data_IF_927285591885
#
_entry.id   IF_927285591885
#
_cell.length_a   1.000
_cell.length_b   1.000
_cell.length_c   1.000
_cell.angle_alpha   90.00
_cell.angle_beta   90.00
_cell.angle_gamma   90.00
#
_symmetry.space_group_name_H-M   'P 1'
#
loop_
_entity.id
_entity.type
_entity.pdbx_description
1 polymer ?
#
# COMPACT_ATOMS: atom_id res chain seq x y z
N UNK A 1 -22.21 -34.30 94.45
CA UNK A 1 -21.36 -33.19 94.52
C UNK A 1 -20.66 -32.87 93.54
N UNK A 2 -20.47 -31.31 93.07
CA UNK A 2 -20.41 -31.00 91.75
C UNK A 2 -18.40 -30.85 91.90
N UNK A 3 -18.02 -30.57 90.43
CA UNK A 3 -16.85 -30.08 89.37
C UNK A 3 -16.50 -30.63 88.12
N UNK A 4 -17.08 -30.21 87.15
CA UNK A 4 -16.28 -28.81 86.78
C UNK A 4 -15.33 -29.06 86.02
N UNK A 5 -14.97 -29.30 84.73
CA UNK A 5 -13.46 -29.00 84.22
C UNK A 5 -13.65 -28.94 82.52
N UNK A 6 -14.07 -28.17 82.15
CA UNK A 6 -13.52 -27.48 80.66
C UNK A 6 -13.32 -28.46 79.49
N UNK A 7 -14.54 -27.45 79.09
CA UNK A 7 -14.12 -27.45 77.27
C UNK A 7 -13.38 -26.51 76.52
N UNK A 8 -12.59 -27.40 75.64
CA UNK A 8 -11.67 -26.81 74.86
C UNK A 8 -11.34 -26.71 73.10
N UNK A 9 -12.43 -26.31 72.67
CA UNK A 9 -12.48 -26.20 71.54
C UNK A 9 -11.55 -25.26 70.59
N UNK A 10 -10.55 -25.94 70.26
CA UNK A 10 -9.43 -25.48 68.97
C UNK A 10 -10.13 -24.92 68.19
N UNK A 11 -10.57 -24.34 67.51
CA UNK A 11 -10.93 -23.66 66.14
C UNK A 11 -9.28 -23.41 65.78
N UNK A 12 -8.83 -24.84 64.60
CA UNK A 12 -7.61 -23.95 63.90
C UNK A 12 -8.07 -23.11 62.90
N UNK A 13 -7.49 -21.66 62.92
CA UNK A 13 -8.36 -20.76 61.65
C UNK A 13 -7.15 -21.43 60.42
N UNK A 14 -8.20 -21.85 59.09
CA UNK A 14 -7.71 -22.01 57.95
C UNK A 14 -7.39 -20.37 57.50
N UNK A 15 -6.53 -20.18 57.64
CA UNK A 15 -6.15 -18.91 56.68
C UNK A 15 -5.47 -19.27 55.15
N UNK A 16 -7.42 -19.26 54.66
CA UNK A 16 -7.28 -19.15 52.93
C UNK A 16 -7.43 -17.75 52.71
N UNK A 17 -6.82 -17.11 52.19
CA UNK A 17 -6.64 -15.73 51.34
C UNK A 17 -5.97 -15.05 51.80
N UNK A 18 -4.89 -14.28 50.81
CA UNK A 18 -5.08 -14.22 49.48
C UNK A 18 -4.37 -13.42 48.49
N UNK A 19 -3.45 -13.37 47.82
CA UNK A 19 -2.65 -12.60 46.88
C UNK A 19 -3.96 -11.81 45.91
N UNK A 20 -4.85 -11.48 46.23
CA UNK A 20 -5.78 -10.67 45.31
C UNK A 20 -5.78 -9.03 45.50
N UNK A 21 -4.38 -8.37 46.33
CA UNK A 21 -4.29 -7.09 46.30
C UNK A 21 -3.94 -6.40 44.82
N UNK A 22 -2.94 -7.02 44.74
CA UNK A 22 -1.89 -6.60 43.97
C UNK A 22 -2.10 -6.47 42.07
N UNK A 23 -2.96 -6.98 41.82
CA UNK A 23 -3.57 -7.57 40.89
C UNK A 23 -4.48 -6.65 40.27
N UNK A 24 -5.29 -6.52 40.85
CA UNK A 24 -6.62 -5.89 40.57
C UNK A 24 -6.49 -4.49 40.65
N UNK A 25 -5.58 -3.88 41.49
CA UNK A 25 -4.66 -2.77 41.55
C UNK A 25 -4.25 -2.13 39.88
N UNK A 26 -3.25 -2.76 39.61
CA UNK A 26 -2.75 -2.79 38.07
C UNK A 26 -3.80 -2.64 37.03
N UNK A 27 -4.61 -3.76 37.59
CA UNK A 27 -5.77 -3.72 35.99
C UNK A 27 -6.58 -2.70 36.39
N UNK A 28 -7.19 -1.89 37.29
CA UNK A 28 -7.88 -0.78 37.46
C UNK A 28 -7.01 0.42 36.98
N UNK A 29 -5.33 0.74 37.37
CA UNK A 29 -4.68 1.59 37.03
C UNK A 29 -4.51 1.38 35.32
N UNK A 30 -4.73 0.73 34.71
CA UNK A 30 -4.25 0.42 33.27
C UNK A 30 -5.49 1.22 32.56
N UNK A 31 -6.66 0.56 33.56
CA UNK A 31 -8.29 0.65 32.73
C UNK A 31 -8.16 2.49 32.99
N UNK A 32 -8.66 3.08 34.04
CA UNK A 32 -8.37 4.68 34.71
C UNK A 32 -7.36 5.67 32.95
N UNK A 33 -5.80 4.82 32.83
CA UNK A 33 -5.27 5.44 31.83
C UNK A 33 -5.81 5.36 30.36
N UNK A 34 -6.57 3.59 30.54
CA UNK A 34 -6.65 3.57 28.94
C UNK A 34 -8.10 4.84 28.61
N UNK A 35 -9.07 4.90 29.88
CA UNK A 35 -9.84 6.15 29.46
C UNK A 35 -9.74 7.46 29.46
N UNK A 36 -8.90 7.62 29.96
CA UNK A 36 -8.29 9.35 29.79
C UNK A 36 -7.51 9.54 28.26
N UNK A 37 -6.62 8.52 28.20
CA UNK A 37 -6.11 8.65 26.67
C UNK A 37 -7.50 7.99 25.50
N UNK A 38 -8.63 7.41 25.95
CA UNK A 38 -9.94 7.60 25.14
C UNK A 38 -10.53 8.70 25.01
N UNK A 39 -10.69 9.31 25.94
CA UNK A 39 -10.97 10.97 26.28
C UNK A 39 -10.36 12.10 25.68
N UNK A 40 -8.68 12.18 25.24
CA UNK A 40 -8.49 13.08 25.09
C UNK A 40 -8.28 12.55 23.32
N UNK A 41 -8.48 11.32 22.69
CA UNK A 41 -8.71 11.10 21.56
C UNK A 41 -9.95 12.42 20.92
N UNK A 42 -11.03 11.87 21.91
CA UNK A 42 -12.54 12.62 21.29
C UNK A 42 -12.02 13.85 21.37
N UNK A 43 -11.40 14.41 22.71
CA UNK A 43 -10.63 16.08 22.31
C UNK A 43 -9.76 16.34 21.51
N UNK A 44 -9.52 15.08 20.47
CA UNK A 44 -8.58 15.35 19.59
C UNK A 44 -7.11 16.15 20.01
N UNK A 45 -6.86 16.15 21.45
CA UNK A 45 -5.39 16.26 22.06
C UNK A 45 -4.81 15.04 21.48
N UNK A 46 -4.11 14.76 20.60
CA UNK A 46 -3.55 12.91 20.63
C UNK A 46 -2.42 13.16 21.30
N UNK A 47 -1.85 14.42 21.29
CA UNK A 47 -0.24 13.76 22.28
C UNK A 47 -0.75 13.72 23.45
N UNK A 48 -1.70 13.53 24.45
CA UNK A 48 -2.25 13.44 25.76
C UNK A 48 -2.54 12.23 25.57
N UNK A 49 -3.56 11.93 24.60
CA UNK A 49 -3.71 10.93 24.23
C UNK A 49 -2.58 9.58 24.15
N UNK A 50 -1.89 9.62 23.65
CA UNK A 50 -0.44 8.51 23.64
C UNK A 50 0.25 8.65 24.68
N UNK A 51 0.06 9.50 25.29
CA UNK A 51 0.76 9.61 26.74
C UNK A 51 -0.11 8.44 27.85
N UNK A 52 -1.30 8.97 28.12
CA UNK A 52 -2.01 8.04 28.93
C UNK A 52 -2.45 6.83 28.13
N UNK A 53 -2.23 6.32 26.45
CA UNK A 53 -2.52 4.82 26.49
C UNK A 53 -1.11 4.33 26.21
N UNK A 54 -0.10 4.94 26.45
CA UNK A 54 1.51 4.31 27.04
C UNK A 54 1.70 4.54 28.21
N UNK A 55 0.78 4.63 29.14
CA UNK A 55 1.01 4.82 30.51
C UNK A 55 0.01 3.06 30.34
N UNK A 56 -1.29 2.64 30.27
CA UNK A 56 -2.19 2.12 29.96
C UNK A 56 -1.53 0.50 29.25
N UNK A 57 -0.66 0.77 28.19
CA UNK A 57 0.24 -0.35 27.98
C UNK A 57 1.79 -1.08 28.40
N UNK A 58 2.23 -0.24 29.72
CA UNK A 58 3.34 -0.11 30.15
C UNK A 58 2.78 -1.04 31.42
N UNK A 59 1.43 -1.26 31.78
CA UNK A 59 0.47 -1.76 32.92
C UNK A 59 0.23 -3.04 32.22
N UNK A 60 -0.50 -2.91 31.31
CA UNK A 60 -1.15 -4.43 30.59
C UNK A 60 -0.98 -3.94 29.14
N UNK A 61 0.13 -4.46 28.50
CA UNK A 61 0.47 -4.63 27.43
C UNK A 61 -0.13 -5.72 26.03
N UNK A 62 -1.38 -6.58 26.48
CA UNK A 62 -2.08 -7.49 26.01
C UNK A 62 -3.38 -6.78 25.52
N UNK A 63 -3.94 -5.38 25.75
CA UNK A 63 -4.71 -5.05 25.33
C UNK A 63 -4.97 -4.01 24.04
N UNK A 64 -5.49 -5.30 23.05
CA UNK A 64 -5.01 -4.70 21.55
C UNK A 64 -5.96 -3.52 21.27
N UNK A 65 -7.17 -3.03 21.90
CA UNK A 65 -7.79 -2.40 21.62
C UNK A 65 -7.10 -0.49 22.02
N UNK A 66 -6.40 -1.11 22.59
CA UNK A 66 -5.41 0.09 23.12
C UNK A 66 -4.37 0.17 22.06
N UNK A 67 -3.75 -0.59 21.39
CA UNK A 67 -2.93 -0.49 20.59
C UNK A 67 -3.33 -0.01 19.14
N UNK A 68 -4.83 -0.58 19.11
CA UNK A 68 -5.65 0.16 18.01
C UNK A 68 -5.50 2.11 18.24
N UNK A 69 -6.30 2.12 19.46
CA UNK A 69 -6.16 3.46 19.34
C UNK A 69 -4.81 4.69 19.75
N UNK A 70 -3.82 3.65 19.87
CA UNK A 70 -2.51 4.54 20.67
C UNK A 70 -2.01 4.81 18.37
N UNK A 71 -1.74 3.83 17.59
CA UNK A 71 -1.76 3.82 16.41
C UNK A 71 -2.40 5.03 15.86
N UNK A 72 -4.22 5.11 16.01
CA UNK A 72 -4.78 6.20 15.57
C UNK A 72 -4.77 7.55 16.34
N UNK A 73 -4.09 7.42 17.23
CA UNK A 73 -3.62 8.83 17.88
C UNK A 73 -2.17 9.43 17.29
N UNK A 74 -1.20 8.54 17.30
CA UNK A 74 0.38 8.82 16.46
C UNK A 74 0.10 9.21 14.62
N UNK A 75 -1.26 8.65 14.19
CA UNK A 75 -1.31 9.01 12.78
C UNK A 75 -2.01 10.75 12.59
N UNK A 76 -2.70 10.78 13.77
CA UNK A 76 -3.37 12.02 13.75
C UNK A 76 -2.26 13.34 14.36
N UNK A 77 -1.69 13.06 15.15
CA UNK A 77 -0.49 13.71 15.33
C UNK A 77 0.58 13.66 14.57
N UNK A 78 0.62 13.24 13.48
CA UNK A 78 1.74 13.58 12.51
C UNK A 78 3.01 12.45 12.65
N UNK A 79 2.47 11.02 13.98
CA UNK A 79 3.90 10.17 14.01
C UNK A 79 3.82 9.15 13.58
N UNK A 80 3.83 8.91 12.36
CA UNK A 80 4.21 7.65 11.14
C UNK A 80 4.68 6.69 11.55
N UNK A 81 5.94 6.53 11.52
CA UNK A 81 6.48 5.47 12.07
C UNK A 81 6.00 5.07 13.27
N UNK A 82 6.17 6.09 14.32
CA UNK A 82 5.45 5.01 15.83
C UNK A 82 3.79 4.33 15.44
N UNK A 83 3.30 5.11 14.62
CA UNK A 83 2.12 4.76 14.15
C UNK A 83 2.02 3.35 14.12
N UNK A 84 2.85 3.32 12.90
CA UNK A 84 3.21 1.77 12.36
C UNK A 84 3.75 0.78 13.17
N UNK A 85 4.58 1.23 14.06
CA UNK A 85 4.99 0.45 15.08
C UNK A 85 3.65 -0.28 16.04
N UNK A 86 3.21 0.80 16.55
CA UNK A 86 1.78 0.39 17.13
C UNK A 86 1.08 -0.30 16.87
N UNK A 87 0.48 -0.13 15.28
CA UNK A 87 -0.49 -1.33 14.58
C UNK A 87 0.31 -1.89 14.14
N UNK A 88 1.47 -2.73 14.17
CA UNK A 88 2.58 -4.05 13.87
C UNK A 88 2.39 -4.74 15.09
N UNK A 89 1.79 -4.14 16.61
CA UNK A 89 1.76 -4.98 17.33
C UNK A 89 0.30 -5.61 17.52
N UNK A 90 -0.50 -5.29 16.29
CA UNK A 90 -1.57 -5.97 16.23
C UNK A 90 -1.54 -7.29 15.48
N UNK A 91 -0.66 -7.60 14.71
CA UNK A 91 0.24 -8.46 13.84
C UNK A 91 -0.11 -10.15 15.44
N UNK A 92 0.38 -9.27 16.90
CA UNK A 92 0.59 -9.96 17.60
C UNK A 92 -0.49 -10.79 18.19
N UNK A 93 -1.67 -10.32 18.22
CA UNK A 93 -3.27 -10.35 18.02
C UNK A 93 -4.18 -10.90 17.69
N UNK A 94 -3.65 -11.35 15.98
CA UNK A 94 -4.46 -12.09 14.68
C UNK A 94 -4.38 -13.29 15.45
N UNK A 95 -5.50 -13.78 14.72
CA UNK A 95 -5.98 -15.25 15.39
C UNK A 95 -6.17 -16.33 14.18
N UNK A 96 -6.51 -15.08 12.90
CA UNK A 96 -6.12 -16.31 11.84
C UNK A 96 -4.98 -15.69 10.83
N UNK A 97 -4.55 -16.50 9.54
CA UNK A 97 -3.61 -15.52 8.78
C UNK A 97 -4.39 -14.77 7.86
N UNK A 98 -5.55 -14.74 7.95
CA UNK A 98 -6.25 -13.34 7.04
C UNK A 98 -6.08 -12.21 8.32
N UNK A 99 -6.39 -12.12 9.73
CA UNK A 99 -6.35 -11.37 10.62
C UNK A 99 -4.41 -10.48 10.44
N UNK A 100 -3.81 -11.86 9.96
CA UNK A 100 -2.43 -11.55 9.88
C UNK A 100 -2.07 -10.25 8.83
N UNK A 101 -2.57 -10.72 7.75
CA UNK A 101 -2.98 -10.42 6.63
C UNK A 101 -3.44 -8.55 6.41
N UNK A 102 -4.57 -8.67 7.34
CA UNK A 102 -5.27 -7.34 7.28
C UNK A 102 -4.37 -6.30 7.88
N UNK A 103 -3.79 -6.80 9.03
CA UNK A 103 -3.23 -6.02 9.97
C UNK A 103 -2.08 -5.45 9.37
N UNK A 104 -0.97 -6.49 8.47
CA UNK A 104 -0.17 -5.79 7.67
C UNK A 104 -0.12 -4.79 6.16
N UNK A 105 -1.48 -5.21 5.95
CA UNK A 105 -2.32 -4.11 4.67
C UNK A 105 -2.60 -2.75 5.84
N UNK A 106 -3.10 -2.67 7.24
CA UNK A 106 -3.22 -1.44 7.58
C UNK A 106 -2.15 -0.63 8.05
N UNK A 107 -0.74 -1.25 8.27
CA UNK A 107 -0.01 -0.86 8.35
C UNK A 107 0.95 -0.31 7.18
N UNK A 108 0.68 -1.15 5.83
CA UNK A 108 0.90 -0.71 4.51
C UNK A 108 0.50 0.56 4.47
N UNK A 109 -0.86 1.00 4.41
CA UNK A 109 -1.67 1.86 4.21
C UNK A 109 -1.46 3.00 5.01
N UNK A 110 -0.96 2.99 6.19
CA UNK A 110 -0.32 4.01 7.38
C UNK A 110 1.08 4.86 6.31
N UNK A 111 1.82 3.99 5.82
CA UNK A 111 3.04 4.21 5.19
C UNK A 111 2.59 4.78 4.18
N UNK A 112 1.75 4.33 2.92
CA UNK A 112 1.39 4.91 1.93
C UNK A 112 0.54 6.15 2.10
N UNK A 113 -0.13 6.68 2.92
CA UNK A 113 -0.84 8.42 3.32
C UNK A 113 0.79 8.96 3.67
N UNK A 114 1.23 8.63 4.28
CA UNK A 114 1.76 9.70 5.35
C UNK A 114 3.47 9.30 5.87
N UNK A 115 3.99 8.27 4.66
CA UNK A 115 5.00 7.84 4.98
C UNK A 115 5.92 7.34 3.72
N UNK A 116 7.18 6.92 3.89
CA UNK A 116 7.91 6.46 2.60
C UNK A 116 7.06 5.30 2.31
N UNK A 117 7.14 5.80 0.20
CA UNK A 117 6.33 3.95 -0.28
C UNK A 117 7.05 2.90 -0.30
N UNK A 118 8.22 2.70 0.27
CA UNK A 118 9.49 1.45 0.18
C UNK A 118 8.75 0.69 1.39
N UNK A 119 8.43 1.61 2.45
CA UNK A 119 8.13 0.82 3.55
C UNK A 119 6.87 0.24 3.68
N UNK A 120 5.81 1.10 2.59
CA UNK A 120 4.02 0.93 2.49
C UNK A 120 4.38 -0.84 1.71
N UNK A 121 5.20 -0.49 0.35
CA UNK A 121 5.15 -1.73 -0.31
C UNK A 121 5.90 -3.24 0.06
N UNK A 122 7.03 -3.00 1.43
CA UNK A 122 7.17 -4.16 2.03
C UNK A 122 6.54 -4.51 2.62
N UNK A 123 5.28 -3.80 3.78
CA UNK A 123 4.50 -4.75 4.11
C UNK A 123 3.12 -4.97 3.43
N UNK A 124 2.66 -4.27 2.04
CA UNK A 124 2.04 -4.95 1.23
C UNK A 124 2.04 -6.17 0.79
N UNK A 125 3.55 -6.69 0.52
CA UNK A 125 4.41 -7.54 0.03
C UNK A 125 3.84 -8.90 1.37
N UNK A 126 3.82 -8.11 2.16
CA UNK A 126 4.16 -9.49 3.63
C UNK A 126 2.78 -9.60 3.59
N UNK A 127 1.22 -9.24 3.91
CA UNK A 127 0.13 -8.96 3.49
C UNK A 127 -0.18 -10.51 2.20
N UNK A 128 0.75 -9.68 0.87
CA UNK A 128 -0.10 -10.52 -0.21
C UNK A 128 0.45 -12.22 -0.29
N UNK A 129 1.98 -12.31 0.40
CA UNK A 129 2.28 -13.58 1.06
C UNK A 129 1.11 -14.92 1.78
N UNK A 130 0.23 -13.64 2.71
CA UNK A 130 -0.48 -14.67 3.49
C UNK A 130 -2.13 -14.56 2.48
N UNK A 131 -2.29 -13.60 1.67
CA UNK A 131 -3.57 -13.46 0.80
C UNK A 131 -2.79 -13.27 -0.25
N UNK A 132 -2.99 -13.80 -1.34
CA UNK A 132 -2.00 -13.34 -2.44
C UNK A 132 -3.04 -12.85 -3.48
N UNK A 133 -4.58 -12.66 -2.94
CA UNK A 133 -5.66 -12.35 -3.87
C UNK A 133 -6.02 -11.10 -3.52
N UNK A 134 -5.34 -10.43 -1.83
CA UNK A 134 -5.86 -9.25 -1.64
C UNK A 134 -5.47 -7.86 -2.57
N UNK A 135 -7.40 -7.53 -2.85
CA UNK A 135 -7.04 -6.57 -4.04
C UNK A 135 -6.81 -5.31 -3.27
N UNK A 136 -6.86 -4.69 -2.28
CA UNK A 136 -6.65 -3.53 -1.84
C UNK A 136 -4.77 -3.61 -1.88
N UNK A 137 -4.26 -4.60 -1.32
CA UNK A 137 -2.90 -4.88 -1.67
C UNK A 137 -2.23 -4.61 -2.80
N UNK A 138 -2.79 -5.22 -3.77
CA UNK A 138 -2.21 -5.53 -4.98
C UNK A 138 -2.24 -3.78 -5.53
N UNK A 139 -3.94 -3.30 -5.54
CA UNK A 139 -3.94 -2.60 -6.24
C UNK A 139 -2.78 -0.96 -5.52
N UNK A 140 -1.94 -1.46 -4.11
CA UNK A 140 -0.71 -0.36 -3.98
C UNK A 140 0.11 -0.42 -4.40
N UNK A 141 0.44 -1.89 -4.58
CA UNK A 141 1.27 -2.80 -5.55
C UNK A 141 1.74 -1.81 -6.74
N UNK A 142 0.71 -2.00 -7.47
CA UNK A 142 0.53 -1.22 -8.85
C UNK A 142 0.79 -0.06 -8.82
N UNK A 143 0.15 0.87 -7.60
CA UNK A 143 0.06 2.08 -7.29
C UNK A 143 1.66 2.48 -6.98
N UNK A 144 2.31 1.84 -6.53
CA UNK A 144 4.46 1.82 -6.20
C UNK A 144 4.81 1.73 -7.69
N UNK A 145 4.51 1.00 -8.36
CA UNK A 145 5.10 0.53 -9.77
C UNK A 145 4.90 2.03 -10.88
N UNK A 146 3.46 2.03 -10.35
CA UNK A 146 3.19 3.21 -11.07
C UNK A 146 4.05 4.83 -10.89
N UNK A 147 4.53 4.81 -9.75
CA UNK A 147 4.43 6.03 -9.30
C UNK A 147 6.73 5.97 -9.86
N UNK A 148 6.67 4.58 -9.77
CA UNK A 148 8.22 4.28 -9.93
C UNK A 148 8.64 4.40 -11.53
N UNK A 149 7.34 4.36 -12.17
CA UNK A 149 7.10 4.41 -13.71
C UNK A 149 6.86 5.27 -14.69
N UNK A 150 6.60 6.53 -13.60
CA UNK A 150 6.75 7.87 -13.80
C UNK A 150 5.25 8.20 -14.25
N UNK A 151 4.06 7.48 -13.53
CA UNK A 151 2.90 7.82 -14.43
C UNK A 151 2.27 8.44 -14.07
N UNK A 152 2.92 8.72 -12.74
CA UNK A 152 2.27 9.83 -11.19
C UNK A 152 3.00 10.94 -11.40
N UNK A 153 4.05 11.93 -12.49
CA UNK A 153 4.22 12.63 -12.89
C UNK A 153 4.63 12.98 -14.03
N UNK A 154 4.04 13.95 -14.28
CA UNK A 154 4.08 14.60 -16.13
C UNK A 154 5.28 15.07 -16.47
N UNK A 155 6.44 15.10 -15.28
CA UNK A 155 7.66 15.39 -15.98
C UNK A 155 9.14 14.37 -16.07
N UNK A 156 8.51 13.25 -14.81
CA UNK A 156 9.32 11.69 -14.58
C UNK A 156 9.50 11.54 -15.95
N UNK A 157 10.82 10.91 -15.83
CA UNK A 157 11.01 9.56 -17.13
C UNK A 157 10.06 8.43 -17.58
N UNK A 158 9.59 7.86 -18.32
CA UNK A 158 8.87 6.69 -18.00
C UNK A 158 10.12 5.68 -17.59
N UNK A 159 9.45 4.32 -17.18
CA UNK A 159 10.22 3.58 -16.94
C UNK A 159 10.22 2.28 -16.90
N UNK A 160 9.82 1.51 -18.27
CA UNK A 160 9.07 0.72 -19.21
C UNK A 160 9.30 -0.76 -17.88
N UNK A 161 10.14 -0.95 -17.58
CA UNK A 161 9.63 -2.30 -16.75
C UNK A 161 8.94 -2.04 -15.44
N UNK A 162 8.97 -0.78 -15.10
CA UNK A 162 7.91 -0.67 -13.58
C UNK A 162 6.57 -0.44 -14.32
N UNK A 163 6.07 0.44 -15.62
CA UNK A 163 5.19 0.77 -16.11
C UNK A 163 4.23 -0.93 -16.38
N UNK A 164 5.31 -1.78 -16.74
CA UNK A 164 4.85 -3.21 -17.25
C UNK A 164 4.32 -3.69 -16.17
N UNK A 165 4.85 -3.97 -14.98
CA UNK A 165 4.81 -4.38 -13.57
C UNK A 165 3.17 -3.97 -12.81
N UNK A 166 3.30 -2.53 -13.21
CA UNK A 166 1.93 -1.46 -13.02
C UNK A 166 0.57 -2.68 -13.58
N UNK A 167 0.77 -2.51 -15.02
CA UNK A 167 -0.43 -2.99 -15.87
C UNK A 167 -0.70 -4.41 -15.49
N UNK A 168 0.50 -5.01 -15.55
CA UNK A 168 0.18 -6.74 -15.26
C UNK A 168 -0.83 -6.66 -13.29
N UNK A 169 -0.13 -5.74 -12.25
CA UNK A 169 -0.95 -6.21 -11.23
C UNK A 169 -2.33 -5.61 -11.17
N UNK A 170 -2.27 -4.44 -12.25
CA UNK A 170 -3.91 -3.90 -12.28
C UNK A 170 -4.45 -5.10 -13.15
N UNK A 171 -3.93 -5.64 -14.05
CA UNK A 171 -4.89 -6.56 -14.12
C UNK A 171 -4.94 -8.06 -13.68
N UNK A 172 -4.04 -8.39 -12.52
CA UNK A 172 -4.45 -9.18 -11.69
C UNK A 172 -5.55 -8.70 -10.59
N UNK A 173 -5.50 -7.80 -10.41
CA UNK A 173 -6.75 -6.94 -9.39
C UNK A 173 -7.99 -7.13 -10.15
N UNK A 174 -8.24 -7.02 -11.60
CA UNK A 174 -9.41 -6.98 -12.63
C UNK A 174 -9.49 -8.31 -12.51
N UNK A 175 -8.73 -9.18 -12.98
CA UNK A 175 -9.60 -10.61 -12.72
C UNK A 175 -9.62 -11.30 -11.48
N UNK A 176 -9.73 -10.56 -10.17
CA UNK A 176 -10.09 -10.99 -8.74
C UNK A 176 -11.49 -10.02 -8.67
N UNK A 177 -11.18 -8.67 -8.69
CA UNK A 177 -12.43 -7.80 -8.95
C UNK A 177 -12.25 -7.05 -9.71
N UNK A 178 -13.55 -7.26 -10.85
CA UNK A 178 -13.66 -6.33 -11.91
C UNK A 178 -14.53 -5.36 -11.50
N UNK A 179 -15.13 -5.24 -10.43
CA UNK A 179 -16.45 -4.06 -9.87
C UNK A 179 -15.43 -2.66 -9.29
N UNK A 180 -14.25 -2.68 -9.24
CA UNK A 180 -13.33 -1.74 -8.78
C UNK A 180 -12.92 -0.92 -9.90
N UNK A 181 -13.32 0.65 -10.25
CA UNK A 181 -13.73 1.11 -10.88
C UNK A 181 -12.22 2.08 -11.21
N UNK A 182 -11.49 2.36 -9.85
CA UNK A 182 -10.12 3.01 -9.71
C UNK A 182 -9.32 2.08 -10.10
N UNK A 183 -9.55 0.56 -10.24
CA UNK A 183 -8.30 -0.01 -10.94
C UNK A 183 -8.33 0.28 -12.57
N UNK A 184 -9.47 0.72 -13.31
CA UNK A 184 -9.23 0.84 -14.70
C UNK A 184 -9.04 2.15 -15.26
N UNK A 185 -9.17 3.28 -13.52
CA UNK A 185 -9.03 4.63 -14.29
C UNK A 185 -7.12 4.84 -14.25
N UNK A 186 -6.47 4.10 -13.02
CA UNK A 186 -5.02 4.07 -12.78
C UNK A 186 -4.39 2.85 -13.62
N UNK A 187 -4.78 1.89 -14.58
CA UNK A 187 -4.45 1.18 -15.41
C UNK A 187 -3.93 2.16 -16.52
N UNK A 188 -5.14 3.02 -16.87
CA UNK A 188 -5.16 3.64 -18.10
C UNK A 188 -4.00 5.03 -18.02
N UNK A 189 -3.61 5.80 -16.46
CA UNK A 189 -3.19 6.49 -16.29
C UNK A 189 -1.88 6.45 -16.90
N UNK A 190 -1.65 4.46 -16.53
CA UNK A 190 -0.20 4.12 -16.99
C UNK A 190 0.05 4.15 -18.40
N UNK A 191 -1.28 3.53 -18.64
CA UNK A 191 -0.92 3.27 -20.13
C UNK A 191 -0.75 4.26 -21.01
N UNK A 192 -1.02 5.62 -20.64
CA UNK A 192 -1.09 7.01 -21.22
C UNK A 192 0.40 7.46 -21.11
N UNK A 193 0.89 7.21 -20.21
CA UNK A 193 2.40 7.38 -19.86
C UNK A 193 3.32 6.23 -20.95
N UNK A 194 2.81 4.98 -20.53
CA UNK A 194 3.85 4.23 -21.88
C UNK A 194 3.40 4.72 -23.21
N UNK A 195 2.31 5.07 -23.67
CA UNK A 195 1.86 5.85 -24.85
C UNK A 195 2.52 6.88 -25.08
N UNK A 196 2.99 7.84 -24.32
CA UNK A 196 4.21 8.85 -24.50
C UNK A 196 5.58 8.50 -25.02
N UNK A 197 5.73 7.84 -24.00
CA UNK A 197 7.38 6.89 -23.83
C UNK A 197 7.13 6.73 -25.40
N UNK A 198 6.70 5.67 -25.73
CA UNK A 198 6.89 4.70 -27.43
C UNK A 198 6.58 5.58 -28.73
N UNK A 199 5.49 6.71 -28.57
CA UNK A 199 5.68 7.59 -28.96
C UNK A 199 7.32 8.63 -29.20
N UNK A 200 7.98 8.52 -28.07
CA UNK A 200 8.96 9.88 -28.38
C UNK A 200 10.52 8.63 -28.94
N UNK A 201 10.16 7.51 -28.30
CA UNK A 201 11.38 6.52 -29.25
C UNK A 201 10.82 6.19 -30.46
N UNK A 202 9.74 6.32 -30.92
CA UNK A 202 9.30 5.89 -32.70
C UNK A 202 9.58 7.50 -33.48
N UNK A 203 9.54 8.99 -32.86
CA UNK A 203 9.91 9.74 -33.41
C UNK A 203 11.63 9.80 -33.41
N UNK A 204 12.18 9.48 -32.43
CA UNK A 204 13.50 8.88 -32.34
C UNK A 204 14.03 8.30 -33.21
N UNK A 205 13.43 7.38 -33.62
CA UNK A 205 13.47 6.06 -34.75
C UNK A 205 13.38 6.72 -36.40
N UNK A 206 12.62 7.64 -36.09
CA UNK A 206 11.94 8.47 -38.01
C UNK A 206 13.23 9.27 -37.68
N UNK A 207 13.66 9.59 -36.66
CA UNK A 207 14.75 11.26 -37.00
C UNK A 207 16.19 10.22 -37.59
N UNK A 208 16.20 9.32 -36.80
CA UNK A 208 17.41 8.33 -37.32
C UNK A 208 17.58 7.84 -39.11
N UNK A 209 16.37 7.40 -39.32
CA UNK A 209 16.02 6.56 -40.37
C UNK A 209 16.65 8.13 -41.60
N UNK A 210 15.89 8.90 -40.99
CA UNK A 210 15.90 10.42 -42.17
C UNK A 210 17.56 10.88 -42.28
N UNK A 211 18.74 11.05 -40.89
CA UNK A 211 19.36 11.07 -40.99
C UNK A 211 20.62 10.00 -40.98
N UNK A 212 20.19 8.92 -41.38
CA UNK A 212 21.03 7.41 -42.26
C UNK A 212 20.65 8.14 -43.45
N UNK A 213 19.73 8.04 -43.89
CA UNK A 213 19.30 8.50 -45.20
C UNK A 213 19.77 9.79 -46.17
N UNK A 214 20.54 10.49 -45.43
CA UNK A 214 21.14 11.92 -45.76
C UNK A 214 22.33 11.50 -45.39
N UNK A 215 23.68 11.41 -46.74
CA UNK A 215 24.75 11.78 -46.42
C UNK A 215 25.30 13.36 -46.01
N UNK A 216 26.50 12.78 -45.28
CA UNK A 216 27.20 14.01 -44.32
C UNK A 216 27.47 15.26 -45.70
N UNK A 217 27.25 16.34 -45.64
CA UNK A 217 27.82 17.66 -46.94
C UNK A 217 29.30 17.21 -46.48
N UNK A 218 29.93 17.10 -48.00
CA UNK A 218 31.31 16.77 -48.36
C UNK A 218 31.90 18.64 -47.86
N UNK A 219 32.83 18.00 -47.10
CA UNK A 219 34.03 18.72 -47.15
C UNK A 219 34.10 19.55 -48.22
N UNK A 220 34.62 21.29 -48.65
CA UNK A 220 34.80 22.09 -50.02
C UNK A 220 36.25 21.21 -50.04
N UNK A 221 35.71 20.97 -51.34
CA UNK A 221 37.24 20.02 -52.32
C UNK A 221 36.89 18.41 -52.34
N UNK A 222 36.18 18.27 -51.14
CA UNK A 222 36.20 16.08 -51.08
C UNK A 222 34.89 16.19 -51.29
N UNK A 223 34.75 14.54 -51.86
CA UNK A 223 34.03 13.66 -52.00
C UNK A 223 33.09 13.43 -50.88
N UNK A 224 31.78 12.96 -51.47
CA UNK A 224 30.75 12.73 -49.96
C UNK A 224 31.25 11.38 -49.42
N UNK A 225 31.08 11.56 -48.50
CA UNK A 225 31.94 9.88 -47.74
C UNK A 225 30.45 9.16 -48.03
N UNK A 226 30.80 7.85 -48.32
CA UNK A 226 29.45 6.76 -48.80
C UNK A 226 29.62 6.18 -48.11
N UNK A 227 28.77 6.13 -47.52
CA UNK A 227 28.34 5.11 -45.68
C UNK A 227 27.70 3.74 -46.46
N UNK A 228 29.15 2.69 -46.24
CA UNK A 228 28.26 1.07 -47.19
C UNK A 228 27.24 0.78 -46.28
N UNK A 229 26.45 0.90 -45.40
CA UNK A 229 25.51 0.44 -43.95
C UNK A 229 24.50 1.43 -44.15
N UNK A 230 24.49 2.13 -45.33
CA UNK A 230 23.32 3.86 -44.47
C UNK A 230 21.96 2.68 -44.70
N UNK A 231 22.14 2.08 -45.99
CA UNK A 231 21.04 0.99 -45.96
C UNK A 231 20.07 0.14 -44.96
N UNK A 232 21.01 0.14 -44.63
CA UNK A 232 20.85 -1.32 -43.37
C UNK A 232 20.38 -0.45 -42.20
N UNK A 233 21.37 0.30 -41.63
CA UNK A 233 20.34 1.69 -40.94
C UNK A 233 19.56 1.73 -41.16
N UNK A 234 19.37 2.56 -42.16
CA UNK A 234 17.68 2.63 -42.68
C UNK A 234 17.03 2.32 -41.85
N UNK A 235 16.98 0.80 -42.92
CA UNK A 235 15.85 -0.29 -42.59
C UNK A 235 15.45 -0.66 -41.04
N UNK A 236 16.86 -0.69 -40.48
CA UNK A 236 16.84 -1.25 -39.10
C UNK A 236 15.37 0.07 -38.25
N UNK A 237 16.12 1.57 -38.55
CA UNK A 237 15.89 2.36 -37.77
C UNK A 237 14.06 2.41 -38.33
N UNK A 238 13.83 2.14 -39.56
CA UNK A 238 12.12 1.91 -40.04
C UNK A 238 11.58 0.88 -39.23
N UNK A 239 12.38 -0.17 -38.75
CA UNK A 239 11.48 -1.29 -38.40
C UNK A 239 11.09 -0.80 -37.07
N UNK A 240 12.18 -0.33 -36.59
CA UNK A 240 12.26 0.37 -35.26
C UNK A 240 10.65 1.19 -34.80
N UNK A 241 10.63 2.15 -35.61
CA UNK A 241 9.67 2.78 -35.97
C UNK A 241 8.03 2.50 -35.74
N UNK A 242 7.86 0.92 -36.62
CA UNK A 242 7.10 0.30 -36.95
C UNK A 242 6.71 -0.03 -35.81
N UNK A 243 7.46 -0.79 -34.76
CA UNK A 243 7.45 -1.74 -33.72
C UNK A 243 7.10 -0.95 -32.80
N UNK A 244 7.10 0.21 -32.48
CA UNK A 244 6.75 1.45 -31.49
C UNK A 244 5.30 2.03 -32.09
N UNK A 245 5.18 1.91 -33.59
CA UNK A 245 3.87 1.66 -33.93
C UNK A 245 2.44 1.13 -33.58
N UNK A 246 2.83 -0.02 -33.61
CA UNK A 246 2.25 -1.14 -33.23
C UNK A 246 2.05 -0.69 -32.07
N UNK A 247 3.19 -0.93 -30.97
CA UNK A 247 2.81 -1.33 -29.61
C UNK A 247 1.92 0.53 -29.22
N UNK A 248 2.09 1.29 -29.27
CA UNK A 248 1.25 2.62 -29.43
C UNK A 248 -0.59 2.18 -29.60
N UNK A 249 -0.29 1.74 -30.92
CA UNK A 249 -2.04 1.63 -31.31
C UNK A 249 -2.39 0.32 -30.22
N UNK A 250 -1.53 -0.84 -29.84
CA UNK A 250 -1.98 -1.67 -28.62
C UNK A 250 -2.65 -1.25 -27.31
N UNK A 251 -1.64 -0.57 -26.95
CA UNK A 251 -1.50 0.33 -25.84
C UNK A 251 -3.19 1.27 -25.76
N UNK A 252 -3.13 2.13 -26.75
CA UNK A 252 -4.84 2.21 -27.06
C UNK A 252 -5.69 2.16 -27.15
N UNK A 253 -5.48 1.19 -27.76
CA UNK A 253 -6.58 -0.04 -27.76
C UNK A 253 -7.25 -0.36 -26.43
N UNK A 254 -6.04 -0.54 -25.47
CA UNK A 254 -6.59 -1.24 -24.61
C UNK A 254 -6.80 -0.04 -23.34
N UNK A 255 -5.74 1.61 -23.92
CA UNK A 255 -6.84 2.30 -22.86
C UNK A 255 -8.26 2.49 -23.06
N UNK A 256 -8.90 2.84 -24.35
CA UNK A 256 -10.06 2.74 -24.60
C UNK A 256 -10.84 1.67 -24.15
N UNK A 257 -10.31 0.67 -24.00
CA UNK A 257 -11.00 -0.22 -23.18
C UNK A 257 -11.18 -0.62 -22.30
N UNK A 258 -10.30 -0.11 -21.34
CA UNK A 258 -10.08 0.23 -19.82
C UNK A 258 -11.11 1.83 -19.79
N UNK A 259 -11.19 2.60 -20.72
CA UNK A 259 -12.12 3.57 -20.31
C UNK A 259 -13.77 3.38 -20.21
N UNK A 260 -14.26 2.16 -21.33
CA UNK A 260 -15.47 1.59 -20.79
C UNK A 260 -15.82 1.08 -19.39
N UNK A 261 -14.65 -0.19 -19.88
CA UNK A 261 -14.75 -0.61 -18.42
C UNK A 261 -14.73 0.16 -17.11
N UNK A 262 -13.98 1.08 -16.83
CA UNK A 262 -14.60 2.12 -15.80
C UNK A 262 -16.20 2.35 -15.83
N UNK A 263 -16.18 3.02 -16.96
CA UNK A 263 -17.93 3.48 -16.76
C UNK A 263 -18.87 2.07 -16.28
N UNK A 264 -18.69 0.69 -16.87
CA UNK A 264 -19.50 -0.45 -16.34
C UNK A 264 -19.33 -0.69 -14.87
N UNK A 265 -18.29 -0.70 -14.70
CA UNK A 265 -17.73 -1.10 -13.10
C UNK A 265 -18.15 0.39 -12.20
N UNK A 266 -18.49 1.20 -12.66
CA UNK A 266 -18.80 2.84 -11.74
C UNK A 266 -20.39 2.36 -11.84
N UNK A 267 -21.34 1.84 -13.25
CA UNK A 267 -22.39 1.56 -13.03
C UNK A 267 -23.08 0.20 -12.06
N UNK A 268 -21.94 -0.57 -11.93
CA UNK A 268 -22.27 -2.06 -10.95
C UNK A 268 -22.16 -1.49 -9.96
N UNK A 269 -20.48 -0.60 -9.29
CA UNK A 269 -20.77 -0.50 -7.87
C UNK A 269 -21.54 0.37 -6.98
N UNK A 270 -22.46 1.83 -8.18
CA UNK A 270 -23.41 2.48 -7.63
C UNK A 270 -24.77 1.40 -7.58
N UNK A 271 -24.83 0.68 -8.40
CA UNK A 271 -26.41 -0.36 -7.87
C UNK A 271 -25.75 -1.37 -6.39
N UNK A 272 -24.76 -1.52 -6.82
CA UNK A 272 -24.35 -2.52 -5.66
C UNK A 272 -24.72 -1.83 -4.68
N UNK A 273 -24.18 -0.55 -4.15
CA UNK A 273 -24.53 0.57 -2.87
C UNK A 273 -26.25 0.59 -2.62
N UNK A 274 -27.00 0.89 -3.92
CA UNK A 274 -28.30 1.23 -3.75
C UNK A 274 -29.34 -0.05 -3.30
N UNK A 275 -28.57 -1.60 -3.23
CA UNK A 275 -29.41 -2.43 -2.46
C UNK A 275 -28.78 -3.01 -1.37
N UNK A 276 -27.94 -1.91 -0.80
CA UNK A 276 -27.51 -2.03 0.80
C UNK A 276 -28.32 -1.53 1.62
N UNK A 277 -29.10 -0.65 0.83
CA UNK A 277 -29.65 0.25 1.71
C UNK A 277 -31.19 0.22 1.69
#
# INVERSE_FOLDING_TARGET
MKRLGSVGLMLGLLTLGGSFGCGDEKAEKAKEHRIKGTNFLADKNYAEAVKELDESLKIDPTQEKVWEKKAFALIQAGRTDEAAEAALKLVDFAKTPQDKAEAYRNVAAMYAKNGPLEKAEQYFQECLKINPKDTDALSWIAEVHAQRGGARSMSAPAVPSELDLALKTYDQVIAINPDLPNTYLNKRIVMFKYIEHEKALQQAADQEAVEAATPPKPEKGKKAVVDPQAAERVAAAKASSAAHAKRIEELTAQANESTKQFGEATKRAKAAQASNK
#
